data_IF_271303322265
#
_entry.id   IF_271303322265
#
_cell.length_a   1.000
_cell.length_b   1.000
_cell.length_c   1.000
_cell.angle_alpha   90.00
_cell.angle_beta   90.00
_cell.angle_gamma   90.00
#
_symmetry.space_group_name_H-M   'P 1'
#
loop_
_entity.id
_entity.type
_entity.pdbx_description
1 polymer ?
#
# COMPACT_ATOMS: atom_id res chain seq x y z
N UNK A 1 4.53 28.95 2.27
CA UNK A 1 3.26 27.90 2.88
C UNK A 1 3.69 26.58 2.72
N UNK A 2 3.62 25.16 2.92
CA UNK A 2 4.13 24.09 2.13
C UNK A 2 2.64 23.72 1.77
N UNK A 3 2.50 23.22 0.61
CA UNK A 3 1.12 22.30 0.36
C UNK A 3 1.59 20.88 0.29
N UNK A 4 0.12 20.35 0.85
CA UNK A 4 0.60 18.64 0.99
C UNK A 4 -0.40 18.17 0.25
N UNK A 5 -0.67 17.35 -1.08
CA UNK A 5 -1.41 16.33 -1.39
C UNK A 5 -1.76 15.02 -1.14
N UNK A 6 -2.49 15.01 -1.19
CA UNK A 6 -2.29 13.00 -0.49
C UNK A 6 -2.90 11.99 -1.46
N UNK A 7 -2.25 11.36 -2.46
CA UNK A 7 -3.02 10.27 -3.21
C UNK A 7 -2.87 8.95 -2.98
N UNK A 8 -4.56 8.17 -2.78
CA UNK A 8 -4.19 6.64 -2.51
C UNK A 8 -4.25 6.41 -4.07
N UNK A 9 -3.62 5.09 -4.22
CA UNK A 9 -3.13 4.17 -5.42
C UNK A 9 -4.53 4.03 -6.26
N UNK A 10 -4.68 3.70 -7.27
CA UNK A 10 -5.37 3.47 -8.15
C UNK A 10 -5.86 1.61 -7.64
N UNK A 11 -7.25 1.65 -8.11
CA UNK A 11 -7.48 0.05 -8.38
C UNK A 11 -6.63 -0.73 -8.58
N UNK A 12 -6.03 -2.07 -7.99
CA UNK A 12 -5.43 -3.59 -7.91
C UNK A 12 -6.08 -4.31 -8.58
N UNK A 13 -5.31 -5.26 -9.42
CA UNK A 13 -5.33 -6.47 -9.64
C UNK A 13 -6.59 -7.35 -8.31
N UNK A 14 -5.86 -7.38 -7.28
CA UNK A 14 -6.57 -7.99 -5.91
C UNK A 14 -7.95 -7.01 -5.72
N UNK A 15 -7.64 -5.75 -5.44
CA UNK A 15 -9.23 -4.90 -5.40
C UNK A 15 -10.56 -5.03 -5.97
N UNK A 16 -9.84 -5.22 -7.50
CA UNK A 16 -10.87 -5.98 -8.47
C UNK A 16 -11.61 -7.21 -8.03
N UNK A 17 -10.62 -8.29 -7.36
CA UNK A 17 -11.05 -9.93 -6.71
C UNK A 17 -11.76 -9.57 -5.45
N UNK A 18 -11.70 -8.68 -4.97
CA UNK A 18 -11.96 -8.58 -3.50
C UNK A 18 -11.38 -9.29 -2.54
N UNK A 19 -9.88 -8.94 -2.71
CA UNK A 19 -8.65 -10.06 -2.03
C UNK A 19 -8.17 -9.04 -1.20
N UNK A 20 -7.51 -9.33 -0.31
CA UNK A 20 -6.75 -8.66 0.65
C UNK A 20 -5.57 -8.48 0.08
N UNK A 21 -4.83 -7.06 0.36
CA UNK A 21 -3.48 -6.67 -0.20
C UNK A 21 -2.52 -6.81 0.45
N UNK A 22 -2.56 -5.53 1.23
CA UNK A 22 -1.43 -5.44 2.20
C UNK A 22 -0.20 -5.21 1.84
N UNK A 23 0.61 -6.07 2.00
CA UNK A 23 2.13 -5.58 1.42
C UNK A 23 2.13 -6.67 0.13
N UNK A 24 1.51 -7.36 -0.01
CA UNK A 24 1.48 -8.02 -1.17
C UNK A 24 1.74 -7.27 -2.47
N UNK A 25 2.67 -7.72 -3.30
CA UNK A 25 2.94 -6.77 -4.63
C UNK A 25 2.16 -6.85 -5.89
N UNK A 26 1.14 -6.21 -5.82
CA UNK A 26 -0.24 -6.64 -6.84
C UNK A 26 -0.29 -4.61 -7.69
N UNK A 27 -0.13 -5.31 -8.72
CA UNK A 27 -0.38 -4.27 -9.96
C UNK A 27 -1.88 -4.01 -10.05
N UNK A 28 -1.99 -2.44 -10.83
CA UNK A 28 -2.94 -1.88 -10.74
C UNK A 28 -3.74 -2.25 -12.02
N UNK A 29 -4.72 -2.55 -11.81
CA UNK A 29 -5.93 -3.23 -12.91
C UNK A 29 -5.86 -1.34 -14.02
N UNK A 30 -6.39 -2.22 -15.64
CA UNK A 30 -7.09 -1.14 -16.01
C UNK A 30 -7.90 0.13 -15.86
N UNK A 31 -8.60 -0.45 -14.96
CA UNK A 31 -9.39 1.00 -14.41
C UNK A 31 -8.60 1.31 -13.26
N UNK A 32 -7.56 1.16 -12.52
CA UNK A 32 -6.68 1.94 -11.58
C UNK A 32 -5.43 2.81 -12.00
N UNK A 33 -5.24 2.11 -13.62
CA UNK A 33 -4.38 2.75 -14.35
C UNK A 33 -5.19 4.10 -14.88
N UNK A 34 -6.50 4.20 -15.12
CA UNK A 34 -7.34 5.56 -15.89
C UNK A 34 -7.77 6.13 -14.37
N UNK A 35 -7.51 5.63 -13.13
CA UNK A 35 -7.65 6.12 -12.38
C UNK A 35 -6.57 7.13 -11.69
N UNK A 36 -5.26 6.50 -12.01
CA UNK A 36 -4.31 7.29 -11.57
C UNK A 36 -3.79 8.77 -12.88
N UNK A 37 -4.18 8.04 -13.82
CA UNK A 37 -4.14 9.63 -15.17
C UNK A 37 -4.93 10.24 -14.90
N UNK A 38 -6.74 9.95 -14.40
CA UNK A 38 -7.37 10.92 -13.86
C UNK A 38 -6.70 12.29 -12.76
N UNK A 39 -6.61 11.31 -11.63
CA UNK A 39 -5.70 11.98 -10.90
C UNK A 39 -4.31 13.51 -11.43
N UNK A 40 -3.86 12.82 -12.51
CA UNK A 40 -2.49 13.76 -12.66
C UNK A 40 -3.36 14.83 -13.44
N UNK A 41 -4.39 14.87 -14.16
CA UNK A 41 -5.04 15.92 -14.91
C UNK A 41 -5.88 16.65 -14.09
N UNK A 42 -6.53 15.69 -13.30
CA UNK A 42 -7.06 16.91 -12.07
C UNK A 42 -6.08 17.83 -11.19
N UNK A 43 -4.84 17.50 -11.42
CA UNK A 43 -3.59 18.16 -10.73
C UNK A 43 -2.90 18.88 -11.35
N UNK A 44 -2.98 18.43 -12.68
CA UNK A 44 -2.74 19.71 -13.53
C UNK A 44 -3.77 20.62 -13.81
N UNK A 45 -5.15 20.55 -13.75
CA UNK A 45 -5.81 21.72 -14.04
C UNK A 45 -5.99 22.23 -12.53
N UNK A 46 -5.71 21.78 -11.59
CA UNK A 46 -5.37 23.02 -10.20
C UNK A 46 -4.41 23.37 -9.91
N UNK A 47 -3.09 23.37 -11.05
CA UNK A 47 -2.23 23.91 -11.37
C UNK A 47 -0.93 23.83 -10.52
N UNK A 48 -1.22 22.63 -9.60
CA UNK A 48 0.01 22.49 -8.65
C UNK A 48 1.06 22.01 -9.03
N UNK A 49 2.17 22.72 -8.66
CA UNK A 49 3.75 22.24 -9.05
C UNK A 49 4.26 21.65 -7.57
N UNK A 50 5.01 20.55 -7.53
CA UNK A 50 5.66 19.54 -6.66
C UNK A 50 6.91 19.98 -6.85
N UNK A 51 7.64 19.71 -5.60
CA UNK A 51 9.46 20.05 -5.62
C UNK A 51 9.66 18.98 -4.74
N UNK A 52 9.10 17.60 -4.46
CA UNK A 52 9.16 16.73 -4.13
C UNK A 52 7.70 15.59 -4.18
N UNK A 53 8.20 14.05 -4.50
CA UNK A 53 7.15 13.26 -4.22
C UNK A 53 7.83 11.97 -3.18
N UNK A 54 6.75 11.38 -2.42
CA UNK A 54 6.92 10.51 -1.84
C UNK A 54 5.94 9.26 -2.09
N UNK A 55 6.44 8.20 -2.05
CA UNK A 55 6.02 6.78 -2.63
C UNK A 55 6.15 5.93 -1.57
N UNK A 56 5.18 4.49 -1.42
CA UNK A 56 5.96 3.42 -1.13
C UNK A 56 6.67 2.46 -1.76
N UNK A 57 7.28 1.62 -1.36
CA UNK A 57 7.82 0.61 -2.34
C UNK A 57 6.83 -0.81 -2.72
N UNK A 58 5.62 -0.94 -2.98
CA UNK A 58 4.46 -0.99 -3.74
C UNK A 58 4.11 -0.69 -4.80
N UNK A 59 4.08 -1.70 -6.39
CA UNK A 59 4.54 -1.37 -7.12
C UNK A 59 3.12 -0.15 -7.89
N UNK A 60 2.12 -1.14 -7.38
CA UNK A 60 0.61 -0.24 -7.48
C UNK A 60 0.76 1.34 -6.89
N UNK A 61 1.37 1.63 -5.96
CA UNK A 61 1.92 2.91 -5.43
C UNK A 61 2.75 3.56 -6.19
N UNK A 62 3.30 3.27 -6.54
CA UNK A 62 5.03 3.71 -7.15
C UNK A 62 4.69 3.98 -8.43
N UNK A 63 3.82 3.17 -9.39
CA UNK A 63 2.83 3.19 -10.84
C UNK A 63 1.54 4.51 -10.53
N UNK A 64 0.88 4.26 -10.12
CA UNK A 64 -0.06 5.60 -9.70
C UNK A 64 0.58 6.72 -9.46
N UNK A 65 1.85 6.90 -8.82
CA UNK A 65 2.82 8.72 -8.76
C UNK A 65 3.23 8.45 -9.83
N UNK A 66 3.12 7.57 -10.64
CA UNK A 66 4.28 7.83 -12.16
C UNK A 66 3.49 8.13 -13.36
N UNK A 67 1.93 7.65 -13.04
CA UNK A 67 0.43 7.92 -14.23
C UNK A 67 0.37 9.93 -13.77
N UNK A 68 0.22 9.97 -12.45
CA UNK A 68 -0.45 10.99 -11.96
C UNK A 68 1.07 12.00 -12.45
N UNK A 69 2.18 11.66 -11.87
CA UNK A 69 2.84 12.67 -12.38
C UNK A 69 3.51 13.09 -13.57
N UNK A 70 3.19 11.81 -14.48
CA UNK A 70 2.97 11.38 -15.94
C UNK A 70 1.97 13.05 -16.79
N UNK A 71 0.48 12.71 -16.74
CA UNK A 71 0.10 13.47 -16.80
C UNK A 71 -0.55 14.81 -16.86
N UNK A 72 0.26 15.39 -15.09
CA UNK A 72 0.33 16.37 -14.51
C UNK A 72 2.07 17.44 -14.86
N UNK A 73 2.44 16.73 -15.77
CA UNK A 73 4.24 17.24 -16.76
C UNK A 73 5.34 17.14 -15.80
N UNK A 74 4.94 16.36 -14.59
CA UNK A 74 5.37 16.65 -13.68
C UNK A 74 6.30 15.55 -13.45
N UNK A 75 6.74 14.74 -14.38
CA UNK A 75 7.73 13.30 -13.98
C UNK A 75 9.15 13.37 -13.75
N UNK A 76 9.94 14.59 -13.94
CA UNK A 76 11.24 14.63 -13.26
C UNK A 76 11.34 15.47 -11.84
N UNK A 77 10.39 15.56 -11.02
CA UNK A 77 10.64 15.67 -9.75
C UNK A 77 11.11 14.95 -8.92
N UNK A 78 12.08 14.78 -7.65
CA UNK A 78 12.81 14.02 -7.20
C UNK A 78 11.65 13.20 -6.23
N UNK A 79 11.98 12.19 -6.22
CA UNK A 79 10.69 10.64 -5.92
C UNK A 79 12.05 9.83 -5.05
N UNK A 80 10.72 9.86 -3.87
CA UNK A 80 11.61 9.06 -2.75
C UNK A 80 11.02 7.98 -2.30
N UNK A 81 11.27 6.61 -1.81
CA UNK A 81 10.79 5.22 -1.78
C UNK A 81 10.97 4.92 -0.10
N UNK A 82 9.97 4.70 0.57
CA UNK A 82 10.01 4.32 1.57
C UNK A 82 8.95 2.97 1.97
N UNK A 83 9.60 1.90 2.39
CA UNK A 83 8.71 0.27 2.91
C UNK A 83 7.53 1.38 4.19
N UNK A 84 7.91 2.40 4.74
CA UNK A 84 8.00 2.66 6.05
C UNK A 84 6.39 3.51 5.69
N UNK A 85 6.19 3.74 4.15
CA UNK A 85 5.04 4.47 3.87
C UNK A 85 3.86 3.26 2.51
N UNK A 86 3.96 2.03 2.78
CA UNK A 86 3.13 0.53 2.70
C UNK A 86 2.25 1.03 3.08
N UNK A 87 1.11 0.24 2.65
CA UNK A 87 -0.05 -0.26 3.18
C UNK A 87 -0.30 -0.75 4.31
N UNK A 88 -0.70 -0.90 5.08
CA UNK A 88 -0.83 -1.85 6.45
C UNK A 88 -0.87 -3.38 6.13
N UNK A 89 0.01 -3.62 6.78
CA UNK A 89 0.25 -5.40 6.67
C UNK A 89 -1.05 -6.13 6.99
N UNK A 90 -1.99 -7.16 6.49
CA UNK A 90 -2.73 -7.69 6.74
C UNK A 90 -2.36 -9.37 7.24
N UNK A 91 -1.30 -9.42 7.19
CA UNK A 91 -1.02 -10.47 8.08
C UNK A 91 -1.45 -11.60 7.02
N UNK A 92 -1.76 -13.10 7.95
CA UNK A 92 -1.96 -14.20 7.38
C UNK A 92 -3.44 -14.07 6.52
N UNK A 93 -4.40 -12.80 6.64
CA UNK A 93 -5.31 -12.10 5.89
C UNK A 93 -5.23 -12.22 4.33
N UNK A 94 -3.89 -11.69 3.75
CA UNK A 94 -2.97 -11.36 2.64
C UNK A 94 -3.86 -12.60 1.76
N UNK A 95 -4.60 -12.04 0.64
CA UNK A 95 -4.48 -13.45 -0.81
C UNK A 95 -5.87 -13.82 -0.46
N UNK A 96 -6.57 -13.89 0.56
CA UNK A 96 -7.70 -14.09 0.78
C UNK A 96 -8.92 -13.21 0.44
N UNK A 97 -10.29 -13.77 0.08
CA UNK A 97 -11.43 -13.08 -0.15
C UNK A 97 -12.05 -12.60 0.83
N UNK A 98 -12.39 -11.36 0.97
CA UNK A 98 -13.11 -10.51 1.97
C UNK A 98 -14.31 -11.05 2.39
N UNK A 99 -15.38 -11.85 1.45
CA UNK A 99 -16.14 -11.97 2.10
C UNK A 99 -16.21 -13.40 2.17
N UNK A 100 -15.60 -14.60 1.47
CA UNK A 100 -14.97 -15.82 2.05
C UNK A 100 -14.81 -15.55 3.85
N UNK A 101 -13.86 -14.87 4.07
CA UNK A 101 -13.38 -14.25 5.26
C UNK A 101 -14.71 -13.97 6.46
N UNK A 102 -15.48 -12.91 5.52
CA UNK A 102 -16.65 -12.71 6.55
C UNK A 102 -17.33 -14.27 6.49
N UNK A 103 -17.85 -15.27 5.67
CA UNK A 103 -17.99 -16.34 6.04
C UNK A 103 -17.23 -16.99 7.29
N UNK A 104 -16.24 -16.89 7.24
CA UNK A 104 -15.54 -18.10 8.01
C UNK A 104 -14.90 -17.85 9.64
N UNK A 105 -14.95 -15.95 9.53
CA UNK A 105 -14.83 -16.01 10.85
C UNK A 105 -15.96 -14.71 11.10
N UNK A 106 -16.59 -14.30 10.66
CA UNK A 106 -18.00 -13.56 10.80
C UNK A 106 -17.58 -12.06 10.31
N UNK A 107 -18.77 -11.26 9.85
CA UNK A 107 -19.02 -10.43 8.95
C UNK A 107 -18.05 -8.70 10.02
N UNK A 108 -18.06 -8.93 11.52
CA UNK A 108 -17.82 -7.90 12.55
C UNK A 108 -16.66 -8.57 12.40
N UNK A 109 -15.87 -9.45 13.16
CA UNK A 109 -14.66 -10.13 13.15
C UNK A 109 -13.44 -9.51 12.05
N UNK A 110 -13.96 -9.71 11.15
CA UNK A 110 -13.31 -9.29 10.06
C UNK A 110 -13.26 -7.50 9.58
N UNK A 111 -14.38 -6.93 9.92
CA UNK A 111 -14.45 -5.62 10.11
C UNK A 111 -13.40 -5.25 11.26
N UNK A 112 -13.58 -5.65 12.40
CA UNK A 112 -12.57 -5.24 13.50
C UNK A 112 -11.19 -5.28 12.87
N UNK A 113 -10.72 -6.48 12.38
CA UNK A 113 -9.05 -6.59 11.62
C UNK A 113 -8.67 -5.40 10.52
N UNK A 114 -9.66 -5.17 10.41
CA UNK A 114 -9.71 -4.15 8.83
C UNK A 114 -9.90 -2.57 9.38
N UNK A 115 -10.56 -2.42 10.95
CA UNK A 115 -10.75 -1.30 11.24
C UNK A 115 -10.31 -0.76 12.61
N UNK A 116 -10.44 -1.16 13.22
CA UNK A 116 -9.23 -1.14 14.95
C UNK A 116 -8.03 -0.82 14.88
N UNK A 117 -7.95 0.40 15.44
CA UNK A 117 -7.05 0.95 15.95
C UNK A 117 -6.18 -0.13 16.80
N UNK A 118 -6.31 -0.78 17.87
CA UNK A 118 -5.17 -1.84 18.45
C UNK A 118 -5.35 -3.39 18.16
N UNK A 119 -6.47 -3.92 17.24
CA UNK A 119 -7.08 -5.38 16.99
C UNK A 119 -5.90 -5.84 16.21
N UNK A 120 -4.78 -7.03 16.42
CA UNK A 120 -4.21 -7.62 15.67
C UNK A 120 -4.99 -8.19 14.56
N UNK A 121 -4.66 -8.42 12.88
CA UNK A 121 -5.08 -9.56 12.16
C UNK A 121 -4.03 -10.37 12.62
N UNK A 122 -4.40 -11.88 12.19
CA UNK A 122 -3.75 -13.34 12.31
C UNK A 122 -2.46 -13.09 11.67
N UNK A 123 -1.68 -13.40 12.25
CA UNK A 123 -0.44 -12.59 11.59
C UNK A 123 0.72 -13.83 10.68
N UNK A 124 1.40 -13.95 9.68
CA UNK A 124 1.77 -14.46 9.43
C UNK A 124 2.93 -15.33 9.87
N UNK A 125 3.46 -16.64 10.05
CA UNK A 125 4.28 -17.57 10.61
C UNK A 125 5.53 -17.23 10.75
N UNK A 126 6.02 -16.46 9.47
CA UNK A 126 7.33 -16.68 9.57
C UNK A 126 7.42 -15.73 8.24
N UNK A 127 9.22 -14.99 7.92
CA UNK A 127 8.96 -14.47 7.00
C UNK A 127 9.43 -14.54 5.83
N UNK A 128 9.38 -15.58 5.45
CA UNK A 128 9.66 -17.12 4.39
C UNK A 128 7.93 -17.10 3.81
N UNK A 129 7.24 -16.93 4.33
CA UNK A 129 6.02 -17.34 3.56
C UNK A 129 5.88 -16.90 2.65
N UNK A 130 4.30 -17.76 1.82
CA UNK A 130 4.00 -17.11 0.40
C UNK A 130 2.57 -17.16 0.26
N UNK A 131 1.86 -16.92 -0.76
CA UNK A 131 0.81 -16.34 -0.78
C UNK A 131 0.56 -17.06 -1.99
N UNK A 132 -0.37 -18.08 -2.52
CA UNK A 132 -0.62 -18.23 -3.96
C UNK A 132 -1.95 -17.94 -4.46
N UNK A 133 -1.93 -17.47 -5.19
CA UNK A 133 -3.61 -16.99 -5.46
C UNK A 133 -4.01 -17.09 -7.15
N UNK A 134 -4.90 -18.12 -8.10
CA UNK A 134 -5.20 -18.07 -8.99
C UNK A 134 -3.70 -19.12 -9.92
N UNK A 135 -2.82 -19.79 -9.20
CA UNK A 135 -2.05 -20.34 -9.45
C UNK A 135 -0.64 -19.38 -9.33
N UNK A 136 -0.41 -17.93 -8.72
CA UNK A 136 0.63 -17.52 -8.75
C UNK A 136 0.84 -17.27 -7.46
N UNK A 137 2.30 -17.41 -7.12
CA UNK A 137 2.82 -17.46 -5.81
C UNK A 137 3.59 -15.90 -5.86
N UNK A 138 3.23 -15.17 -4.75
CA UNK A 138 3.89 -14.27 -4.05
C UNK A 138 4.55 -14.25 -2.65
N UNK A 139 6.21 -13.72 -2.80
CA UNK A 139 6.66 -14.02 -1.35
C UNK A 139 5.76 -13.20 -0.09
N UNK A 140 5.91 -13.48 1.04
CA UNK A 140 5.99 -12.42 2.03
C UNK A 140 6.44 -10.98 2.03
N UNK A 141 7.88 -11.23 1.84
CA UNK A 141 8.70 -10.28 1.54
C UNK A 141 10.16 -10.68 0.67
N UNK A 142 10.00 -10.35 -0.15
CA UNK A 142 11.31 -10.40 -1.20
C UNK A 142 12.41 -8.80 -1.14
N UNK A 143 13.26 -9.10 -1.98
CA UNK A 143 14.86 -8.31 -1.72
C UNK A 143 14.16 -6.88 -1.58
N UNK A 144 13.15 -6.14 -1.98
CA UNK A 144 13.14 -4.77 -1.49
C UNK A 144 13.55 -4.38 0.05
N UNK A 145 13.01 -5.66 0.90
CA UNK A 145 12.99 -5.40 2.47
C UNK A 145 14.87 -6.25 2.89
N UNK A 146 15.63 -6.46 2.02
CA UNK A 146 16.75 -7.28 2.53
C UNK A 146 17.18 -6.20 3.47
N UNK A 147 17.40 -5.01 3.02
CA UNK A 147 18.43 -3.65 4.08
C UNK A 147 17.58 -3.35 5.72
N UNK A 148 16.31 -3.81 5.28
CA UNK A 148 15.43 -3.81 6.98
C UNK A 148 15.52 -5.14 7.38
N UNK A 149 16.05 -5.07 9.00
CA UNK A 149 16.14 -6.13 10.01
C UNK A 149 14.76 -6.54 9.86
N UNK A 150 14.54 -7.80 10.12
CA UNK A 150 13.60 -9.07 10.53
C UNK A 150 12.85 -8.33 11.35
N UNK A 151 13.39 -7.87 12.57
CA UNK A 151 12.69 -7.71 13.44
C UNK A 151 11.86 -6.39 13.64
N UNK A 152 12.22 -5.43 12.54
CA UNK A 152 11.51 -4.25 11.97
C UNK A 152 10.40 -4.73 10.77
N UNK A 153 10.31 -5.67 10.38
CA UNK A 153 9.50 -6.03 9.58
C UNK A 153 8.32 -6.71 10.06
N UNK A 154 6.93 -6.06 9.66
CA UNK A 154 5.88 -6.67 10.51
C UNK A 154 4.96 -7.77 9.89
N UNK A 155 5.08 -8.79 10.62
CA UNK A 155 3.90 -10.02 10.26
C UNK A 155 2.52 -9.57 10.18
N UNK A 156 1.73 -8.83 10.26
CA UNK A 156 0.69 -8.21 10.63
C UNK A 156 0.73 -6.90 11.27
N UNK A 157 -0.04 -5.85 11.00
CA UNK A 157 -0.40 -4.84 11.38
C UNK A 157 -1.59 -4.65 11.76
N UNK A 158 -1.81 -3.66 13.06
CA UNK A 158 -3.19 -3.03 13.43
C UNK A 158 -3.02 -1.05 13.32
N UNK A 159 -3.92 -0.27 13.20
CA UNK A 159 -3.64 0.58 12.73
C UNK A 159 -1.94 1.93 13.38
N UNK A 160 -2.24 1.09 14.78
CA UNK A 160 -1.52 1.64 15.60
C UNK A 160 0.06 1.51 15.27
N UNK A 161 0.33 0.13 15.11
CA UNK A 161 2.00 -0.55 14.36
C UNK A 161 1.79 0.58 12.75
N UNK A 162 1.14 0.55 12.05
CA UNK A 162 1.33 0.95 10.95
C UNK A 162 1.89 2.75 11.30
N UNK A 163 1.13 3.41 12.44
CA UNK A 163 1.62 4.75 12.76
C UNK A 163 2.81 4.24 13.34
N UNK A 164 3.19 3.97 14.21
CA UNK A 164 4.75 3.68 14.73
C UNK A 164 5.68 3.46 13.68
N UNK A 165 5.77 3.11 12.79
CA UNK A 165 6.53 2.81 11.19
C UNK A 165 6.24 4.27 10.87
N UNK A 166 5.45 4.92 10.48
CA UNK A 166 5.55 6.13 9.11
C UNK A 166 5.62 7.16 9.81
N UNK A 167 5.07 6.96 11.33
CA UNK A 167 5.50 8.64 11.98
C UNK A 167 7.42 9.45 11.94
N UNK A 168 7.95 8.52 12.26
CA UNK A 168 9.43 8.72 12.03
C UNK A 168 9.69 9.32 10.90
N UNK A 169 9.28 8.65 9.43
CA UNK A 169 9.81 8.97 8.78
C UNK A 169 8.77 10.36 8.18
N UNK A 170 7.21 10.88 8.46
CA UNK A 170 7.18 11.54 8.40
C UNK A 170 7.20 12.85 8.85
N UNK A 171 8.18 12.49 10.15
CA UNK A 171 8.75 13.42 10.63
C UNK A 171 10.20 13.94 10.27
N UNK A 172 11.06 12.92 9.75
CA UNK A 172 12.34 13.42 9.08
C UNK A 172 12.45 13.52 8.15
N UNK A 173 11.22 13.37 7.29
CA UNK A 173 11.74 13.15 5.52
C UNK A 173 10.62 14.26 4.94
N UNK A 174 9.13 13.97 5.29
CA UNK A 174 8.14 14.63 5.05
C UNK A 174 8.14 16.40 5.39
N UNK A 175 7.77 16.16 6.77
CA UNK A 175 6.80 17.43 7.31
C UNK A 175 8.19 18.64 7.87
#
# INVERSE_FOLDING_TARGET
>A
MAKLVLIRHGQSEWNALNLFNGWVDTKLSDKGIAQAKEAGELLAAEGIQFDQAYTSVLTRAITTLHYALEEAGQLYIPEVKSWRLNERHYGALQGQNKAEAAEKWGAEQVHIWRRSYDVLPPLLDSYDEEVTVQGKTYPAFDRRYADVPEGELPLGENLKITLERVLPFWESDIA
#
